data_IF_896113564850
#
_entry.id   IF_896113564850
#
_cell.length_a   1.000
_cell.length_b   1.000
_cell.length_c   1.000
_cell.angle_alpha   90.00
_cell.angle_beta   90.00
_cell.angle_gamma   90.00
#
_symmetry.space_group_name_H-M   'P 1'
#
loop_
_entity.id
_entity.type
_entity.pdbx_description
1 polymer ?
#
# COMPACT_ATOMS: atom_id res chain seq x y z
N UNK A 1 51.03 -7.68 -13.13
CA UNK A 1 49.75 -9.08 -13.52
C UNK A 1 50.54 -9.62 -14.67
N UNK A 2 50.57 -11.34 -14.53
CA UNK A 2 51.49 -12.04 -15.74
C UNK A 2 50.16 -11.83 -16.88
N UNK A 3 50.95 -11.64 -18.45
CA UNK A 3 50.14 -11.93 -18.99
C UNK A 3 48.52 -12.71 -19.06
N UNK A 4 49.27 -14.01 -18.59
CA UNK A 4 47.90 -15.10 -18.29
C UNK A 4 46.33 -14.53 -17.53
N UNK A 5 46.94 -14.15 -16.10
CA UNK A 5 46.18 -13.56 -15.48
C UNK A 5 45.16 -12.48 -16.25
N UNK A 6 45.80 -11.82 -16.87
CA UNK A 6 44.55 -10.67 -17.75
C UNK A 6 43.86 -11.54 -18.91
N UNK A 7 44.30 -12.32 -19.43
CA UNK A 7 43.55 -13.09 -20.11
C UNK A 7 42.11 -13.86 -19.26
N UNK A 8 42.21 -14.43 -17.80
CA UNK A 8 41.39 -14.31 -17.13
C UNK A 8 40.51 -13.62 -16.80
N UNK A 9 40.72 -12.13 -15.93
CA UNK A 9 40.29 -11.69 -15.41
C UNK A 9 39.45 -10.54 -16.55
N UNK A 10 39.66 -10.03 -17.88
CA UNK A 10 38.80 -9.49 -18.92
C UNK A 10 37.71 -10.24 -18.94
N UNK A 11 37.23 -11.94 -19.26
CA UNK A 11 36.26 -12.41 -19.71
C UNK A 11 35.47 -11.88 -18.05
N UNK A 12 35.50 -12.56 -17.29
CA UNK A 12 34.95 -12.35 -15.88
C UNK A 12 34.86 -11.16 -16.05
N UNK A 13 35.37 -10.05 -15.91
CA UNK A 13 34.60 -8.94 -15.96
C UNK A 13 34.05 -8.77 -16.86
N UNK A 14 34.05 -8.70 -18.02
CA UNK A 14 33.04 -8.57 -19.17
C UNK A 14 31.45 -9.11 -18.97
N UNK A 15 31.51 -10.59 -18.24
CA UNK A 15 30.61 -11.16 -17.70
C UNK A 15 29.48 -10.67 -17.00
N UNK A 16 30.60 -10.05 -15.59
CA UNK A 16 30.00 -9.92 -14.71
C UNK A 16 29.29 -8.10 -15.26
N UNK A 17 29.89 -7.50 -16.22
CA UNK A 17 29.58 -6.35 -16.62
C UNK A 17 28.27 -6.63 -17.39
N UNK A 18 28.02 -7.74 -18.26
CA UNK A 18 26.57 -8.57 -18.94
C UNK A 18 25.87 -8.71 -18.10
N UNK A 19 25.83 -9.25 -16.88
CA UNK A 19 24.84 -9.91 -16.04
C UNK A 19 24.55 -8.17 -14.88
N UNK A 20 25.34 -7.34 -14.62
CA UNK A 20 24.88 -6.16 -13.90
C UNK A 20 24.13 -5.55 -15.08
N UNK A 21 24.35 -5.37 -16.25
CA UNK A 21 23.37 -4.51 -17.59
C UNK A 21 21.94 -5.20 -17.35
N UNK A 22 22.28 -6.83 -17.37
CA UNK A 22 20.93 -7.47 -17.83
C UNK A 22 19.81 -7.44 -16.76
N UNK A 23 20.63 -7.18 -15.15
CA UNK A 23 19.53 -6.74 -14.11
C UNK A 23 19.41 -5.94 -14.09
N UNK A 24 19.73 -4.64 -14.91
CA UNK A 24 19.26 -3.22 -14.59
C UNK A 24 17.85 -3.14 -16.03
N UNK A 25 17.66 -4.17 -17.02
CA UNK A 25 16.79 -4.32 -17.97
C UNK A 25 15.55 -4.91 -17.76
N UNK A 26 15.42 -6.24 -16.12
CA UNK A 26 14.47 -6.59 -15.70
C UNK A 26 13.67 -5.65 -15.18
N UNK A 27 12.11 -5.39 -15.82
CA UNK A 27 11.19 -4.41 -15.59
C UNK A 27 10.96 -5.17 -13.68
N UNK A 28 11.07 -4.45 -12.70
CA UNK A 28 10.20 -3.98 -11.42
C UNK A 28 9.04 -4.05 -11.39
N UNK A 29 7.98 -5.00 -11.55
CA UNK A 29 6.76 -5.16 -11.51
C UNK A 29 6.69 -5.20 -10.24
N UNK A 30 6.69 -3.07 -9.78
CA UNK A 30 5.92 -3.01 -8.73
C UNK A 30 4.28 -2.34 -9.56
N UNK A 31 3.46 -3.55 -8.93
CA UNK A 31 1.91 -2.94 -9.64
C UNK A 31 1.75 -2.30 -8.26
N UNK A 32 1.54 -0.73 -8.55
CA UNK A 32 0.80 0.09 -7.71
C UNK A 32 -0.84 0.02 -7.97
N UNK A 33 -1.64 0.10 -6.90
CA UNK A 33 -3.11 0.07 -7.28
C UNK A 33 -3.48 1.27 -6.08
N UNK A 34 -4.68 1.48 -6.96
CA UNK A 34 -4.99 3.03 -6.50
C UNK A 34 -5.89 2.97 -4.51
N UNK A 35 -6.19 3.85 -4.05
CA UNK A 35 -6.99 3.95 -3.00
C UNK A 35 -8.66 3.07 -2.75
N UNK A 36 -9.05 3.27 -4.08
CA UNK A 36 -10.21 2.30 -4.31
C UNK A 36 -10.51 0.97 -4.85
N UNK A 37 -9.20 0.31 -4.65
CA UNK A 37 -9.14 -0.67 -4.52
C UNK A 37 -8.90 -1.78 -3.31
N UNK A 38 -8.53 -0.45 -2.21
CA UNK A 38 -8.88 -1.10 -0.82
C UNK A 38 -10.28 -1.17 -0.48
N UNK A 39 -10.60 0.10 -0.76
CA UNK A 39 -12.20 0.19 -1.09
C UNK A 39 -13.11 -1.26 -1.77
N UNK A 40 -12.92 -1.41 -2.44
CA UNK A 40 -13.80 -2.58 -3.73
C UNK A 40 -13.65 -4.05 -2.49
N UNK A 41 -12.06 -4.21 -2.16
CA UNK A 41 -11.79 -5.53 -1.27
C UNK A 41 -12.79 -5.63 -0.21
N UNK A 42 -13.26 -4.20 0.24
CA UNK A 42 -13.95 -4.49 1.43
C UNK A 42 -15.57 -4.54 1.35
N UNK A 43 -15.95 -4.18 0.16
CA UNK A 43 -17.65 -4.24 -0.53
C UNK A 43 -18.26 -5.81 -0.53
N UNK A 44 -17.49 -6.93 -1.57
CA UNK A 44 -17.50 -7.60 -1.77
C UNK A 44 -18.49 -9.05 -1.21
N UNK A 45 -18.51 -8.78 0.05
CA UNK A 45 -19.38 -9.25 0.98
C UNK A 45 -20.56 -8.54 1.53
N UNK A 46 -21.52 -8.12 0.80
CA UNK A 46 -22.89 -7.90 1.14
C UNK A 46 -23.16 -8.91 0.22
N UNK A 47 -23.31 -9.79 0.83
CA UNK A 47 -24.62 -10.98 1.05
C UNK A 47 -26.04 -10.70 0.61
N UNK A 48 -26.92 -10.09 -0.41
CA UNK A 48 -28.57 -9.66 -0.09
C UNK A 48 -29.06 -10.39 0.68
N UNK A 49 -29.48 -10.67 1.74
CA UNK A 49 -30.56 -11.52 2.69
C UNK A 49 -31.92 -11.52 1.76
N UNK A 50 -32.50 -12.27 2.11
CA UNK A 50 -33.88 -12.37 0.74
C UNK A 50 -34.65 -11.65 1.85
N UNK A 51 -35.55 -10.79 1.36
CA UNK A 51 -36.57 -9.76 2.37
C UNK A 51 -36.90 -8.85 0.93
N UNK A 52 -38.53 -8.98 1.12
CA UNK A 52 -39.14 -8.87 0.24
C UNK A 52 -39.66 -6.91 -0.87
N UNK A 53 -39.28 -7.06 -1.83
CA UNK A 53 -39.96 -6.17 -2.98
C UNK A 53 -40.89 -4.99 -2.69
N UNK A 54 -40.62 -3.62 -2.36
CA UNK A 54 -42.03 -3.23 -3.14
C UNK A 54 -41.23 -2.28 -4.61
N UNK A 55 -41.78 -1.84 -5.47
CA UNK A 55 -42.69 -1.66 -6.53
C UNK A 55 -42.07 -0.29 -6.85
N UNK A 56 -41.26 -0.06 -7.92
CA UNK A 56 -41.36 1.00 -9.06
C UNK A 56 -42.02 2.58 -8.19
N UNK A 57 -40.95 3.62 -8.57
CA UNK A 57 -41.44 5.16 -8.62
C UNK A 57 -40.25 5.94 -8.42
N UNK A 58 -39.24 6.05 -9.24
CA UNK A 58 -38.71 7.73 -9.32
C UNK A 58 -37.28 7.23 -10.49
N UNK A 59 -37.01 8.34 -10.93
CA UNK A 59 -36.02 8.32 -12.49
C UNK A 59 -34.28 8.24 -11.61
N UNK A 60 -33.40 7.82 -12.12
CA UNK A 60 -32.27 7.89 -11.66
C UNK A 60 -31.72 9.74 -12.06
N UNK A 61 -30.87 10.21 -10.72
CA UNK A 61 -29.83 11.59 -11.69
C UNK A 61 -28.83 10.52 -12.58
N UNK A 62 -28.67 10.77 -13.56
CA UNK A 62 -27.47 10.59 -14.75
C UNK A 62 -26.10 10.77 -13.77
N UNK A 63 -25.27 9.96 -13.03
CA UNK A 63 -24.06 9.98 -12.69
C UNK A 63 -23.05 9.89 -13.73
N UNK A 64 -23.05 10.91 -14.51
CA UNK A 64 -22.16 10.89 -15.56
C UNK A 64 -20.64 10.04 -15.53
N UNK A 65 -20.03 9.01 -16.10
CA UNK A 65 -18.94 8.46 -15.81
C UNK A 65 -17.81 9.02 -16.59
N UNK A 66 -17.18 9.75 -15.71
CA UNK A 66 -16.28 10.73 -16.54
C UNK A 66 -15.24 11.40 -15.66
N UNK A 67 -15.01 11.04 -14.39
CA UNK A 67 -14.14 12.05 -13.51
C UNK A 67 -13.60 10.87 -12.67
N UNK A 68 -12.27 10.08 -13.26
CA UNK A 68 -11.49 9.43 -12.40
C UNK A 68 -11.15 10.44 -11.05
N UNK A 69 -11.30 10.42 -10.09
CA UNK A 69 -10.61 11.40 -9.14
C UNK A 69 -9.33 11.24 -9.02
N UNK A 70 -9.21 12.79 -9.43
CA UNK A 70 -7.36 13.15 -9.37
C UNK A 70 -6.84 12.33 -8.02
N UNK A 71 -5.96 11.37 -7.91
CA UNK A 71 -5.80 11.22 -6.38
C UNK A 71 -4.30 12.79 -5.78
N UNK A 72 -5.17 12.94 -5.70
CA UNK A 72 -4.66 14.18 -4.47
C UNK A 72 -4.39 13.60 -2.44
N UNK A 73 -3.40 13.41 -2.55
CA UNK A 73 -3.20 12.88 -0.83
C UNK A 73 -4.16 14.00 -0.12
N UNK A 74 -5.29 13.94 0.27
CA UNK A 74 -6.14 14.20 0.94
C UNK A 74 -5.25 14.83 2.44
N UNK A 75 -5.00 16.09 2.84
CA UNK A 75 -4.59 16.68 3.90
C UNK A 75 -5.09 15.61 5.25
N UNK A 76 -3.76 15.51 6.18
CA UNK A 76 -4.35 14.43 7.02
C UNK A 76 -2.56 14.98 7.83
N UNK A 77 -3.33 14.23 9.20
CA UNK A 77 -1.86 13.96 10.16
C UNK A 77 -0.82 13.15 10.00
N UNK A 78 -1.95 11.62 9.44
CA UNK A 78 -0.87 10.74 9.48
C UNK A 78 -1.46 10.22 7.87
N UNK A 79 -0.79 9.16 7.22
CA UNK A 79 -1.32 8.57 6.52
C UNK A 79 -0.84 7.02 6.84
N UNK A 80 -1.92 5.85 6.13
CA UNK A 80 -1.06 4.35 6.12
C UNK A 80 -0.94 4.20 4.68
N UNK A 81 0.61 3.72 4.44
CA UNK A 81 0.42 2.85 3.26
C UNK A 81 0.64 0.89 3.20
N UNK A 82 -0.13 0.80 2.71
CA UNK A 82 -0.88 -0.79 2.52
C UNK A 82 0.10 -1.54 1.65
N UNK A 83 0.77 -2.34 1.54
CA UNK A 83 1.73 -3.62 0.83
C UNK A 83 0.76 -5.04 1.02
N UNK A 84 1.04 -5.46 0.13
CA UNK A 84 0.22 -6.97 -0.23
C UNK A 84 0.79 -7.40 -0.99
N UNK A 85 1.93 -8.61 -0.50
CA UNK A 85 2.91 -9.03 -1.94
C UNK A 85 3.17 -8.09 -2.39
N UNK A 86 3.55 -8.25 -3.70
CA UNK A 86 3.80 -7.16 -4.86
C UNK A 86 3.26 -5.80 -5.12
N UNK A 87 1.85 -5.81 -4.39
CA UNK A 87 0.96 -4.60 -4.63
C UNK A 87 1.17 -3.66 -3.93
N UNK A 88 1.70 -2.97 -3.84
CA UNK A 88 1.51 -1.61 -3.42
C UNK A 88 0.65 -0.25 -3.39
N UNK A 89 -0.17 -0.13 -2.52
CA UNK A 89 -1.57 0.71 -2.50
C UNK A 89 -0.67 2.61 -2.58
N UNK A 90 -1.28 3.38 -2.85
CA UNK A 90 -1.35 4.50 -2.29
C UNK A 90 -1.61 4.95 -0.66
N UNK A 91 -1.25 5.87 -0.38
CA UNK A 91 -0.85 6.37 0.77
C UNK A 91 -2.68 6.71 1.28
N UNK A 92 -3.07 6.00 2.04
CA UNK A 92 -4.96 6.11 2.92
C UNK A 92 -4.83 7.32 3.90
N UNK A 93 -5.21 8.63 3.77
CA UNK A 93 -5.33 9.66 4.48
C UNK A 93 -6.10 8.96 5.93
N UNK A 94 -5.52 9.24 7.24
CA UNK A 94 -6.05 8.95 8.30
C UNK A 94 -6.64 10.00 9.01
N UNK A 95 -8.22 10.24 8.72
CA UNK A 95 -9.33 11.09 9.24
C UNK A 95 -10.17 10.92 10.34
N UNK A 96 -10.21 9.53 10.70
CA UNK A 96 -11.30 9.22 11.59
C UNK A 96 -10.75 7.95 12.12
N UNK A 97 -11.79 7.51 13.04
CA UNK A 97 -11.37 5.87 13.85
C UNK A 97 -12.40 5.28 12.95
N UNK A 98 -11.34 4.09 12.44
CA UNK A 98 -12.54 2.52 11.79
C UNK A 98 -11.17 1.68 11.66
N UNK A 99 -12.15 0.26 10.83
CA UNK A 99 -11.33 -0.97 11.08
C UNK A 99 -11.01 -0.73 9.16
N UNK A 100 -10.12 -1.08 8.91
CA UNK A 100 -9.88 -1.46 7.54
C UNK A 100 -9.40 -3.00 6.96
N UNK A 101 -10.81 -4.05 6.58
CA UNK A 101 -10.35 -5.08 6.03
C UNK A 101 -9.15 -5.02 4.86
N UNK A 102 -8.30 -6.25 5.16
CA UNK A 102 -7.57 -6.65 3.98
C UNK A 102 -7.72 -7.85 3.90
N UNK A 103 -8.52 -8.81 2.78
CA UNK A 103 -9.07 -9.68 2.97
C UNK A 103 -8.62 -10.08 1.33
N UNK A 104 -8.01 -11.37 1.05
CA UNK A 104 -6.65 -11.49 0.40
C UNK A 104 -7.85 -12.67 -0.50
N UNK A 105 -7.80 -13.33 -1.52
CA UNK A 105 -8.79 -13.95 -2.51
C UNK A 105 -8.39 -15.72 -2.16
N UNK A 106 -7.24 -15.61 -1.07
CA UNK A 106 -6.61 -16.81 -0.52
C UNK A 106 -7.21 -17.39 0.65
N UNK A 107 -8.03 -16.26 1.53
CA UNK A 107 -8.46 -16.79 2.41
C UNK A 107 -7.74 -16.00 3.48
N UNK A 108 -6.73 -15.13 3.34
CA UNK A 108 -6.02 -14.22 4.10
C UNK A 108 -7.01 -13.47 4.49
N UNK A 109 -6.66 -12.92 5.96
CA UNK A 109 -7.39 -11.75 6.36
C UNK A 109 -6.60 -10.99 7.31
N UNK A 110 -6.47 -9.66 7.66
CA UNK A 110 -5.95 -9.12 8.19
C UNK A 110 -6.82 -7.74 8.31
N UNK A 111 -7.21 -7.47 9.88
CA UNK A 111 -7.76 -5.95 10.03
C UNK A 111 -7.28 -5.10 10.65
N UNK A 112 -6.96 -3.91 10.55
CA UNK A 112 -6.30 -2.96 10.67
C UNK A 112 -7.48 -1.75 11.14
N UNK A 113 -6.86 -1.64 12.60
CA UNK A 113 -7.75 -0.57 13.35
C UNK A 113 -7.18 0.46 13.05
N UNK A 114 -7.39 2.14 12.26
CA UNK A 114 -6.91 3.28 12.19
C UNK A 114 -7.53 4.25 13.07
N UNK A 115 -6.85 4.72 13.40
CA UNK A 115 -7.07 6.29 14.13
C UNK A 115 -6.21 7.83 13.44
N UNK A 116 -6.72 8.73 13.50
CA UNK A 116 -6.14 9.93 13.00
C UNK A 116 -4.38 10.08 12.86
N UNK A 117 -3.84 9.45 13.71
CA UNK A 117 -2.24 9.30 14.34
C UNK A 117 -2.13 8.14 14.04
N UNK A 118 -2.39 6.82 14.32
CA UNK A 118 -1.74 6.06 14.33
C UNK A 118 -2.53 4.52 13.95
N UNK A 119 -1.99 3.37 13.75
CA UNK A 119 -2.49 2.12 13.37
C UNK A 119 -2.22 0.90 14.24
N UNK A 120 -2.88 -0.19 14.58
CA UNK A 120 -2.51 -1.41 15.07
C UNK A 120 -3.54 -2.33 14.12
N UNK A 121 -2.46 -3.53 14.34
CA UNK A 121 -3.21 -4.76 13.40
C UNK A 121 -4.97 -5.29 14.50
N UNK A 122 -5.72 -4.58 14.79
CA UNK A 122 -6.56 -5.70 15.12
C UNK A 122 -6.94 -7.34 15.50
N UNK A 123 -7.20 -7.68 13.90
CA UNK A 123 -6.82 -9.18 14.14
C UNK A 123 -6.65 -9.68 12.94
N UNK A 124 -6.01 -10.82 12.78
CA UNK A 124 -4.93 -11.54 12.06
C UNK A 124 -5.72 -12.89 11.59
N UNK A 125 -5.50 -13.51 10.74
CA UNK A 125 -5.92 -15.07 10.83
C UNK A 125 -4.44 -15.78 10.41
N UNK A 126 -3.29 -15.33 10.53
CA UNK A 126 -1.69 -15.91 10.30
C UNK A 126 -1.93 -16.81 11.75
N UNK A 127 -1.01 -17.74 11.11
CA UNK A 127 -0.93 -19.00 12.40
C UNK A 127 -0.61 -18.37 13.71
N UNK A 128 0.69 -17.77 13.43
CA UNK A 128 1.77 -16.82 14.91
C UNK A 128 1.07 -15.65 15.39
N UNK A 129 -0.08 -15.20 14.55
CA UNK A 129 -0.47 -13.13 15.16
C UNK A 129 0.95 -12.71 15.32
N UNK A 130 1.99 -12.87 15.34
CA UNK A 130 2.81 -11.64 15.53
C UNK A 130 2.52 -10.36 15.08
N UNK A 131 1.39 -10.42 14.23
CA UNK A 131 1.02 -8.53 13.46
C UNK A 131 0.45 -7.88 14.26
N UNK A 132 -0.18 -8.74 15.02
CA UNK A 132 -1.09 -8.16 16.30
C UNK A 132 -0.51 -8.02 17.49
N UNK A 133 0.65 -8.94 18.08
CA UNK A 133 1.44 -8.49 19.04
C UNK A 133 2.26 -7.57 18.80
N UNK A 134 2.78 -7.26 17.85
CA UNK A 134 3.13 -5.84 17.23
C UNK A 134 2.95 -4.47 17.90
N UNK A 135 1.86 -4.62 18.49
CA UNK A 135 0.81 -3.28 19.15
C UNK A 135 0.84 -2.43 17.93
N UNK A 136 0.53 -1.08 18.52
CA UNK A 136 0.28 0.54 18.20
C UNK A 136 0.77 0.90 17.74
N UNK A 137 1.62 1.06 16.14
CA UNK A 137 2.05 2.75 15.44
C UNK A 137 2.06 3.81 15.67
N UNK A 138 2.54 4.51 15.92
CA UNK A 138 1.84 6.26 15.85
C UNK A 138 2.80 7.19 15.35
N UNK A 139 2.52 8.56 15.04
CA UNK A 139 3.35 9.24 14.79
C UNK A 139 4.64 9.91 16.09
N UNK A 140 4.24 9.20 17.44
CA UNK A 140 4.43 9.84 18.88
C UNK A 140 5.55 8.05 19.08
N UNK A 141 5.66 7.32 18.75
CA UNK A 141 6.29 6.04 19.25
C UNK A 141 7.07 5.54 18.43
N UNK A 142 6.85 6.02 16.73
CA UNK A 142 7.44 4.96 15.39
C UNK A 142 8.68 5.06 15.99
N UNK A 143 9.32 5.86 16.36
CA UNK A 143 11.19 6.01 16.23
C UNK A 143 11.42 5.01 17.56
N UNK A 144 10.69 4.60 18.33
CA UNK A 144 10.72 3.75 19.65
C UNK A 144 10.98 2.87 19.44
N UNK A 145 10.18 2.26 18.34
CA UNK A 145 10.09 0.47 18.12
C UNK A 145 11.27 -0.10 17.13
N UNK A 146 10.94 -1.17 17.13
CA UNK A 146 11.97 -2.26 16.62
C UNK A 146 11.81 -2.07 15.17
N UNK A 147 10.55 -1.84 14.55
CA UNK A 147 9.85 -2.06 13.35
C UNK A 147 9.53 -0.90 12.64
N UNK A 148 10.38 0.20 13.73
CA UNK A 148 9.85 1.78 13.46
C UNK A 148 8.36 2.10 13.66
N UNK A 149 8.13 2.56 12.30
CA UNK A 149 6.70 3.03 11.63
C UNK A 149 5.75 1.74 10.93
N UNK A 150 6.12 0.37 10.99
CA UNK A 150 5.75 -0.44 10.63
C UNK A 150 5.12 -1.16 11.27
N UNK A 151 3.94 -1.99 10.70
CA UNK A 151 3.71 -3.44 11.05
C UNK A 151 3.58 -4.86 10.06
N UNK A 152 4.32 -5.68 10.33
CA UNK A 152 4.64 -6.72 8.98
C UNK A 152 3.92 -8.17 9.59
N UNK A 153 2.86 -8.43 9.08
CA UNK A 153 1.73 -9.61 8.42
C UNK A 153 3.12 -10.67 7.96
N UNK A 154 3.79 -11.46 8.14
CA UNK A 154 5.07 -12.42 7.13
C UNK A 154 4.09 -13.52 6.92
N UNK A 155 3.09 -14.31 6.97
CA UNK A 155 2.55 -14.94 6.76
C UNK A 155 1.68 -14.50 5.77
N UNK A 156 0.82 -13.73 6.00
CA UNK A 156 -0.08 -12.86 5.06
C UNK A 156 0.17 -11.87 4.10
N UNK A 157 1.73 -11.64 3.70
CA UNK A 157 2.02 -10.77 3.13
C UNK A 157 1.95 -9.65 2.73
N UNK A 158 1.23 -8.87 4.00
CA UNK A 158 1.09 -7.73 4.49
C UNK A 158 2.21 -6.78 5.26
N UNK A 159 2.12 -5.66 4.94
CA UNK A 159 2.93 -4.99 5.50
C UNK A 159 2.66 -3.37 5.46
N UNK A 160 2.15 -2.85 6.48
CA UNK A 160 1.77 -1.04 6.79
C UNK A 160 2.82 -0.76 7.33
N UNK A 161 2.57 0.52 6.96
CA UNK A 161 3.60 1.78 7.07
C UNK A 161 2.67 2.89 7.27
N UNK A 162 2.83 3.67 8.83
CA UNK A 162 2.41 4.96 9.14
C UNK A 162 3.69 6.11 8.62
N UNK A 163 2.85 6.88 7.49
CA UNK A 163 3.32 8.01 7.06
C UNK A 163 3.16 9.78 7.76
N UNK A 164 4.08 10.06 7.73
CA UNK A 164 3.69 11.70 8.53
C UNK A 164 3.37 12.50 6.75
N UNK A 165 2.93 13.70 6.89
CA UNK A 165 2.49 13.92 6.00
C UNK A 165 3.88 14.67 5.00
N UNK A 166 5.09 14.58 5.04
CA UNK A 166 6.14 14.92 4.32
C UNK A 166 6.45 13.59 3.40
N UNK A 167 6.47 12.33 4.67
CA UNK A 167 6.38 11.23 3.70
C UNK A 167 5.89 10.35 2.93
N UNK A 168 4.19 11.00 3.14
CA UNK A 168 3.29 10.44 2.03
C UNK A 168 3.26 11.36 1.16
N UNK A 169 4.06 12.60 0.75
CA UNK A 169 4.12 13.25 -0.16
C UNK A 169 5.24 12.72 -1.24
N UNK A 170 6.33 12.47 -0.43
CA UNK A 170 7.50 11.77 -1.18
C UNK A 170 7.14 10.68 -1.80
N UNK A 171 6.16 9.83 -0.91
CA UNK A 171 5.81 8.50 -1.65
C UNK A 171 5.58 8.92 -2.79
N UNK A 172 4.22 9.75 -2.39
CA UNK A 172 3.35 10.26 -4.01
C UNK A 172 4.31 10.43 -5.42
N UNK A 173 4.95 11.47 -4.51
CA UNK A 173 5.56 12.15 -5.78
C UNK A 173 6.55 11.03 -6.38
N UNK A 174 7.22 9.86 -5.75
CA UNK A 174 8.64 8.57 -6.38
C UNK A 174 7.43 8.01 -7.23
N UNK A 175 5.94 7.77 -7.17
CA UNK A 175 4.75 7.22 -7.48
C UNK A 175 4.64 7.94 -9.13
N UNK A 176 3.93 9.43 -9.07
CA UNK A 176 3.36 9.63 -9.94
C UNK A 176 3.89 11.11 -10.37
N UNK A 177 4.94 11.65 -10.05
CA UNK A 177 5.33 12.44 -10.00
C UNK A 177 5.17 13.85 -9.22
N UNK A 178 5.56 14.95 -9.53
CA UNK A 178 5.47 16.36 -8.17
C UNK A 178 3.57 16.40 -8.24
N UNK A 179 2.98 16.81 -7.56
CA UNK A 179 1.55 17.43 -7.25
C UNK A 179 1.35 18.49 -8.32
N UNK A 180 0.68 18.63 -9.38
CA UNK A 180 0.08 20.09 -9.97
C UNK A 180 0.19 21.02 -9.02
N UNK A 181 0.59 21.97 -9.22
CA UNK A 181 0.96 23.51 -8.44
C UNK A 181 -0.55 23.89 -8.36
N UNK A 182 -1.22 24.40 -7.33
CA UNK A 182 -2.19 25.00 -7.06
C UNK A 182 -1.80 26.30 -7.29
N UNK A 183 -2.97 26.39 -8.02
CA UNK A 183 -2.81 27.68 -9.68
C UNK A 183 -2.93 29.44 -8.15
N UNK A 184 -1.76 29.82 -8.32
CA UNK A 184 -1.35 31.05 -7.30
C UNK A 184 -2.06 32.25 -7.78
N UNK A 185 -2.67 32.95 -6.57
CA UNK A 185 -3.54 33.63 -6.19
C UNK A 185 -3.55 35.12 -7.22
#
# INVERSE_FOLDING_TARGET
>A
MKKKDLKIIIPIAVLALILLILSQALPRENKQANAGALMTAAIETREPGPGPAPTAGDPLPETSPGASPIPTLVPARAYLKVQIGSFVFEPLALTENRDLDLTQPDGKKNVVRITPDSIIMHSANCDNEDCVHQGMVSLGNRDKRVLQNMIVCLPNQVVLQLLDPQEALIDWETAHGPLPEAPRP
#
